data_IF_020482738027
#
_entry.id   IF_020482738027
#
_cell.length_a   1.000
_cell.length_b   1.000
_cell.length_c   1.000
_cell.angle_alpha   90.00
_cell.angle_beta   90.00
_cell.angle_gamma   90.00
#
_symmetry.space_group_name_H-M   'P 1'
#
loop_
_entity.id
_entity.type
_entity.pdbx_description
1 polymer ?
#
# COMPACT_ATOMS: atom_id res chain seq x y z
N UNK A 1 -23.88 28.96 10.35
CA UNK A 1 -23.34 28.92 10.08
C UNK A 1 -23.52 27.75 9.28
N UNK A 2 -23.32 27.27 7.54
CA UNK A 2 -24.01 26.97 6.94
C UNK A 2 -23.01 26.12 6.32
N UNK A 3 -23.43 25.06 6.93
CA UNK A 3 -23.22 23.41 6.21
C UNK A 3 -23.50 23.21 4.80
N UNK A 4 -22.14 23.19 4.22
CA UNK A 4 -22.42 22.44 2.48
C UNK A 4 -22.02 21.35 2.65
N UNK A 5 -22.92 20.37 2.18
CA UNK A 5 -22.72 19.15 2.11
C UNK A 5 -22.27 18.87 0.57
N UNK A 6 -21.59 18.21 0.18
CA UNK A 6 -20.42 17.77 -1.12
C UNK A 6 -21.58 17.54 -2.18
N UNK A 7 -22.79 16.74 -2.39
CA UNK A 7 -24.16 17.39 -3.05
C UNK A 7 -24.68 18.49 -3.30
N UNK A 8 -24.40 19.57 -2.48
CA UNK A 8 -25.18 20.72 -2.35
C UNK A 8 -24.21 21.34 -3.39
N UNK A 9 -22.98 21.25 -2.98
CA UNK A 9 -21.64 21.94 -3.74
C UNK A 9 -21.41 21.51 -5.00
N UNK A 10 -21.33 20.09 -5.14
CA UNK A 10 -21.44 19.92 -6.89
C UNK A 10 -22.76 20.90 -8.27
N UNK A 11 -23.96 20.67 -6.99
CA UNK A 11 -24.96 21.36 -7.34
C UNK A 11 -24.43 22.75 -8.11
N UNK A 12 -24.21 23.83 -6.99
CA UNK A 12 -23.78 24.96 -6.73
C UNK A 12 -22.59 25.09 -7.90
N UNK A 13 -21.38 24.12 -7.98
CA UNK A 13 -20.51 24.20 -8.89
C UNK A 13 -20.50 23.57 -10.42
N UNK A 14 -22.03 23.39 -10.66
CA UNK A 14 -22.69 23.11 -12.29
C UNK A 14 -21.84 21.87 -11.87
N UNK A 15 -21.26 20.86 -11.51
CA UNK A 15 -20.78 19.52 -11.62
C UNK A 15 -21.39 18.49 -11.18
N UNK A 16 -20.89 17.12 -10.70
CA UNK A 16 -21.04 15.63 -10.36
C UNK A 16 -20.66 15.62 -9.50
N UNK A 17 -21.11 14.86 -7.99
CA UNK A 17 -19.81 14.01 -7.08
C UNK A 17 -19.25 13.02 -7.61
N UNK A 18 -17.95 12.64 -7.11
CA UNK A 18 -17.22 12.18 -7.83
C UNK A 18 -16.57 10.97 -6.27
N UNK A 19 -16.32 10.02 -6.35
CA UNK A 19 -15.48 9.40 -4.98
C UNK A 19 -15.95 9.75 -4.09
N UNK A 20 -17.00 10.02 -3.61
CA UNK A 20 -17.22 10.52 -1.88
C UNK A 20 -17.14 12.11 -1.91
N UNK A 21 -15.76 12.93 -1.40
CA UNK A 21 -15.75 13.79 -0.98
C UNK A 21 -15.01 14.49 -2.47
N UNK A 22 -15.49 14.41 -3.43
CA UNK A 22 -14.90 15.08 -4.43
C UNK A 22 -16.13 15.45 -5.52
N UNK A 23 -16.03 16.66 -5.91
CA UNK A 23 -16.29 17.13 -7.58
C UNK A 23 -15.77 17.48 -8.47
N UNK A 24 -16.50 16.61 -9.50
CA UNK A 24 -16.10 16.92 -10.75
C UNK A 24 -16.98 18.41 -11.79
N UNK A 25 -16.05 19.41 -11.88
CA UNK A 25 -17.08 20.50 -12.40
C UNK A 25 -16.52 21.15 -13.70
N UNK A 26 -17.11 22.19 -14.08
CA UNK A 26 -15.99 22.87 -15.86
C UNK A 26 -15.36 24.12 -14.78
N UNK A 27 -14.37 23.61 -15.23
CA UNK A 27 -13.00 24.99 -15.24
C UNK A 27 -13.84 26.48 -15.26
N UNK A 28 -12.50 27.24 -14.83
CA UNK A 28 -12.82 28.48 -15.26
C UNK A 28 -12.84 28.93 -16.60
N UNK A 29 -14.16 29.89 -17.24
CA UNK A 29 -14.19 29.61 -18.99
C UNK A 29 -14.55 28.78 -19.90
N UNK A 30 -14.72 27.55 -19.20
CA UNK A 30 -15.10 26.06 -19.99
C UNK A 30 -16.47 25.89 -19.93
N UNK A 31 -16.95 25.13 -20.60
CA UNK A 31 -18.73 25.18 -20.98
C UNK A 31 -18.94 24.40 -19.94
N UNK A 32 -20.29 24.36 -19.54
CA UNK A 32 -21.32 23.81 -18.72
C UNK A 32 -21.21 22.23 -18.49
N UNK A 33 -20.84 21.75 -20.04
CA UNK A 33 -20.51 20.41 -19.64
C UNK A 33 -19.19 19.53 -19.38
N UNK A 34 -18.20 20.96 -18.78
CA UNK A 34 -16.82 20.19 -18.38
C UNK A 34 -16.79 19.49 -17.11
N UNK A 35 -15.61 18.75 -16.92
CA UNK A 35 -15.30 18.17 -15.93
C UNK A 35 -13.87 17.81 -15.67
N UNK A 36 -12.97 18.98 -16.36
CA UNK A 36 -11.64 19.02 -16.52
C UNK A 36 -11.46 19.90 -14.65
N UNK A 37 -12.33 20.20 -13.91
CA UNK A 37 -11.70 20.90 -12.68
C UNK A 37 -12.15 19.62 -11.53
N UNK A 38 -11.30 19.28 -10.33
CA UNK A 38 -11.86 18.58 -9.63
C UNK A 38 -11.00 19.56 -8.39
N UNK A 39 -12.53 19.22 -7.35
CA UNK A 39 -12.60 20.13 -6.00
C UNK A 39 -12.63 18.69 -5.26
N UNK A 40 -11.57 18.47 -4.16
CA UNK A 40 -11.55 17.38 -3.03
C UNK A 40 -11.71 18.35 -1.83
N UNK A 41 -13.09 17.91 -1.04
CA UNK A 41 -13.41 18.57 0.74
C UNK A 41 -12.45 17.68 1.68
N UNK A 42 -11.59 18.26 2.07
CA UNK A 42 -11.03 17.78 3.22
C UNK A 42 -11.99 17.91 4.60
N UNK A 43 -11.49 17.57 5.59
CA UNK A 43 -12.51 16.72 6.90
C UNK A 43 -11.91 18.15 7.87
N UNK A 44 -10.76 19.14 7.79
CA UNK A 44 -11.03 20.14 8.16
C UNK A 44 -11.70 21.20 7.88
N UNK A 45 -12.70 21.15 6.94
CA UNK A 45 -13.42 22.30 6.33
C UNK A 45 -12.28 23.04 5.20
N UNK A 46 -11.40 22.94 5.19
CA UNK A 46 -10.49 23.45 4.01
C UNK A 46 -11.11 22.20 1.94
N UNK A 47 -10.83 22.79 0.71
CA UNK A 47 -10.36 22.01 -0.09
C UNK A 47 -9.17 21.92 -0.81
N UNK A 48 -8.79 21.18 -1.83
CA UNK A 48 -8.20 21.38 -2.45
C UNK A 48 -8.84 21.47 -4.30
N UNK A 49 -8.42 21.89 -4.99
CA UNK A 49 -8.29 21.81 -6.62
C UNK A 49 -7.10 21.20 -7.79
N UNK A 50 -7.83 20.44 -8.55
CA UNK A 50 -6.26 19.96 -9.27
C UNK A 50 -7.53 20.54 -11.06
N UNK A 51 -6.99 21.15 -11.66
CA UNK A 51 -7.76 21.36 -12.78
C UNK A 51 -6.55 20.34 -14.05
N UNK A 52 -7.50 19.23 -14.81
CA UNK A 52 -6.26 18.27 -15.90
C UNK A 52 -7.18 19.32 -16.93
N UNK A 53 -7.29 20.11 -17.42
CA UNK A 53 -7.24 20.96 -18.32
C UNK A 53 -5.80 22.23 -18.80
N UNK A 54 -5.34 22.25 -17.22
CA UNK A 54 -3.58 22.71 -17.51
C UNK A 54 -3.94 24.54 -16.86
N UNK A 55 -5.18 24.63 -16.35
CA UNK A 55 -5.69 25.56 -15.85
C UNK A 55 -5.12 26.41 -14.37
N UNK A 56 -4.36 27.23 -14.51
CA UNK A 56 -4.13 28.48 -13.27
C UNK A 56 -5.19 27.13 -11.40
N UNK A 57 -4.05 26.85 -10.38
CA UNK A 57 -4.50 26.69 -9.76
C UNK A 57 -5.22 27.66 -8.64
N UNK A 58 -4.95 29.08 -8.61
CA UNK A 58 -5.50 30.11 -7.84
C UNK A 58 -6.19 30.55 -8.84
N UNK A 59 -6.60 30.97 -9.91
CA UNK A 59 -7.90 30.72 -10.63
C UNK A 59 -8.79 30.10 -10.42
N UNK A 60 -8.59 28.19 -10.47
CA UNK A 60 -9.68 27.80 -10.43
C UNK A 60 -9.76 27.58 -8.83
N UNK A 61 -9.22 27.50 -7.75
CA UNK A 61 -9.35 28.18 -6.27
C UNK A 61 -10.43 29.12 -5.85
N UNK A 62 -10.79 30.07 -6.53
CA UNK A 62 -11.12 31.54 -6.23
C UNK A 62 -12.64 31.51 -7.12
N UNK A 63 -12.41 30.88 -8.28
CA UNK A 63 -13.26 30.67 -8.66
C UNK A 63 -14.53 29.54 -8.19
N UNK A 64 -13.90 28.62 -7.69
CA UNK A 64 -14.65 27.31 -6.34
C UNK A 64 -15.36 28.33 -5.28
N UNK A 65 -14.29 28.95 -4.66
CA UNK A 65 -14.47 29.80 -3.78
C UNK A 65 -15.47 31.16 -3.78
N UNK A 66 -15.70 31.93 -5.43
CA UNK A 66 -16.74 32.39 -5.61
C UNK A 66 -18.53 31.80 -5.59
N UNK A 67 -17.98 31.02 -6.22
CA UNK A 67 -19.15 30.08 -6.37
C UNK A 67 -20.02 29.44 -5.20
N UNK A 68 -19.46 29.01 -4.34
CA UNK A 68 -19.52 28.15 -2.88
C UNK A 68 -19.82 29.09 -1.91
N UNK A 69 -19.71 30.73 -1.99
CA UNK A 69 -19.88 32.26 -1.55
C UNK A 69 -18.79 32.26 -0.17
N UNK A 70 -17.53 31.13 -0.23
CA UNK A 70 -16.53 31.31 0.46
C UNK A 70 -15.35 32.75 0.56
N UNK A 71 -15.48 32.78 1.72
CA UNK A 71 -14.39 34.18 1.65
C UNK A 71 -13.41 33.69 2.64
N UNK A 72 -12.11 34.10 2.51
CA UNK A 72 -11.30 34.12 3.67
C UNK A 72 -11.07 34.26 4.92
N UNK A 73 -12.07 35.64 5.39
CA UNK A 73 -12.49 35.90 6.27
C UNK A 73 -13.35 35.37 6.99
N UNK A 74 -14.14 34.26 6.50
CA UNK A 74 -15.27 33.34 7.02
C UNK A 74 -15.04 31.86 6.70
N UNK A 75 -14.46 31.04 7.38
CA UNK A 75 -14.19 29.56 7.20
C UNK A 75 -15.26 29.09 7.55
N UNK A 76 -15.80 28.23 6.44
CA UNK A 76 -16.80 27.43 6.64
C UNK A 76 -16.73 25.58 6.75
N UNK A 77 -17.37 25.26 7.64
CA UNK A 77 -17.25 23.59 7.87
C UNK A 77 -18.48 23.31 6.76
N UNK A 78 -17.34 22.36 6.29
CA UNK A 78 -17.69 21.70 5.20
C UNK A 78 -18.38 19.72 6.30
N UNK A 79 -19.59 19.22 6.31
CA UNK A 79 -19.46 18.37 7.39
C UNK A 79 -19.48 17.26 6.07
N UNK A 80 -18.61 16.49 6.62
CA UNK A 80 -18.32 15.24 5.93
C UNK A 80 -19.48 14.05 5.85
N UNK A 81 -19.64 13.63 4.33
CA UNK A 81 -21.00 12.66 4.86
C UNK A 81 -20.18 11.31 5.47
N UNK A 82 -21.02 10.82 6.39
CA UNK A 82 -20.82 9.64 7.40
C UNK A 82 -20.05 8.78 6.35
N UNK A 83 -19.21 7.91 6.61
CA UNK A 83 -18.17 7.12 6.12
C UNK A 83 -18.77 6.04 5.83
N UNK A 84 -19.55 6.17 4.15
CA UNK A 84 -20.54 5.41 3.64
C UNK A 84 -19.71 4.18 3.58
N UNK A 85 -20.70 3.17 4.54
CA UNK A 85 -19.91 1.48 4.79
C UNK A 85 -19.85 1.06 3.24
N UNK A 86 -18.56 0.81 3.02
CA UNK A 86 -18.25 0.28 1.56
C UNK A 86 -18.57 -1.98 1.74
N UNK A 87 -19.49 -1.59 1.65
CA UNK A 87 -20.25 -3.05 1.75
C UNK A 87 -19.08 -4.25 0.85
N UNK A 88 -18.82 -3.36 -0.43
CA UNK A 88 -17.81 -4.60 -1.11
C UNK A 88 -16.56 -4.72 -0.56
N UNK A 89 -15.56 -3.67 -0.13
CA UNK A 89 -14.30 -3.41 0.61
C UNK A 89 -14.73 -4.43 2.09
N UNK A 90 -15.72 -4.68 3.00
CA UNK A 90 -16.19 -5.24 3.96
C UNK A 90 -16.14 -6.86 3.51
N UNK A 91 -17.15 -6.99 2.13
CA UNK A 91 -17.10 -8.85 1.74
C UNK A 91 -15.98 -9.27 1.46
N UNK A 92 -14.86 -8.11 0.70
CA UNK A 92 -13.24 -8.97 0.39
C UNK A 92 -12.77 -8.98 1.73
N UNK A 93 -12.46 -8.31 2.62
CA UNK A 93 -12.02 -8.39 3.98
C UNK A 93 -12.53 -9.63 5.19
N UNK A 94 -13.85 -9.73 5.25
CA UNK A 94 -14.23 -10.85 5.30
C UNK A 94 -13.83 -12.75 4.21
N UNK A 95 -13.95 -12.21 3.22
CA UNK A 95 -13.47 -13.39 2.59
C UNK A 95 -12.06 -13.56 2.77
N UNK A 96 -11.23 -12.77 2.65
CA UNK A 96 -9.75 -12.94 3.26
C UNK A 96 -9.18 -13.69 4.21
N UNK A 97 -10.22 -13.03 5.38
CA UNK A 97 -10.49 -13.81 6.53
C UNK A 97 -11.03 -15.16 6.44
N UNK A 98 -11.79 -15.71 5.92
CA UNK A 98 -12.56 -16.86 5.63
C UNK A 98 -11.01 -17.85 5.15
N UNK A 99 -10.83 -17.62 4.27
CA UNK A 99 -9.29 -17.97 3.51
C UNK A 99 -8.45 -18.14 4.37
N UNK A 100 -7.87 -17.37 5.23
CA UNK A 100 -6.96 -16.95 5.99
C UNK A 100 -6.99 -18.12 7.41
N UNK A 101 -8.25 -18.41 7.78
CA UNK A 101 -8.87 -19.49 8.58
C UNK A 101 -8.97 -20.82 8.20
N UNK A 102 -8.90 -20.66 6.74
CA UNK A 102 -8.97 -22.43 6.18
C UNK A 102 -7.41 -22.68 6.09
N UNK A 103 -6.31 -21.53 5.99
CA UNK A 103 -5.33 -22.32 5.58
C UNK A 103 -4.29 -23.11 6.84
N UNK A 104 -3.75 -23.73 6.21
CA UNK A 104 -2.86 -24.82 7.22
C UNK A 104 -1.08 -24.38 7.32
N UNK A 105 -1.12 -24.82 7.73
CA UNK A 105 0.86 -24.63 7.69
C UNK A 105 1.46 -25.03 6.46
N UNK A 106 2.53 -24.39 5.94
CA UNK A 106 3.24 -24.88 4.58
C UNK A 106 3.77 -25.94 4.26
N UNK A 107 4.11 -26.63 6.03
CA UNK A 107 4.99 -28.01 6.25
C UNK A 107 4.34 -29.28 5.02
N UNK A 108 4.87 -29.71 4.26
CA UNK A 108 4.10 -31.03 3.69
C UNK A 108 2.64 -30.29 2.57
N UNK A 109 2.84 -29.28 2.15
CA UNK A 109 2.39 -28.61 1.28
C UNK A 109 2.97 -28.37 -0.42
N UNK A 110 1.97 -27.83 -1.37
CA UNK A 110 2.64 -27.16 -2.36
C UNK A 110 3.26 -26.13 -2.14
N UNK A 111 3.16 -25.23 -0.99
CA UNK A 111 3.63 -23.90 -0.48
C UNK A 111 5.04 -24.36 -0.21
N UNK A 112 5.23 -25.30 0.50
CA UNK A 112 6.60 -26.09 0.49
C UNK A 112 7.63 -25.76 -0.76
N UNK A 113 6.78 -27.17 -1.63
CA UNK A 113 7.64 -27.02 -2.72
C UNK A 113 7.91 -26.05 -3.26
N UNK A 114 7.14 -25.19 -3.88
CA UNK A 114 7.58 -23.52 -4.33
C UNK A 114 8.34 -23.12 -3.83
N UNK A 115 8.51 -23.29 -2.52
CA UNK A 115 9.45 -22.04 -1.40
C UNK A 115 11.25 -22.98 -1.58
N UNK A 116 10.76 -24.29 -1.85
CA UNK A 116 12.36 -25.06 -1.79
C UNK A 116 13.02 -25.39 -2.98
N UNK A 117 11.63 -24.86 -4.36
CA UNK A 117 12.22 -25.22 -5.57
C UNK A 117 12.86 -23.66 -5.94
N UNK A 118 12.74 -22.72 -4.34
CA UNK A 118 13.76 -20.96 -4.68
C UNK A 118 14.95 -21.55 -3.78
N UNK A 119 14.78 -22.40 -3.13
CA UNK A 119 16.27 -22.65 -2.14
C UNK A 119 15.57 -21.67 -1.24
N UNK A 120 14.10 -21.57 -0.36
CA UNK A 120 13.35 -20.97 0.64
C UNK A 120 13.11 -21.86 1.95
N UNK A 121 12.86 -21.37 2.62
CA UNK A 121 12.02 -22.31 3.71
C UNK A 121 11.28 -21.16 4.82
N UNK A 122 10.19 -21.95 5.36
CA UNK A 122 9.82 -20.85 6.30
C UNK A 122 8.81 -21.56 7.13
N UNK A 123 9.16 -21.37 8.65
CA UNK A 123 8.51 -22.23 9.90
C UNK A 123 7.55 -21.60 10.51
N UNK A 124 7.61 -19.71 10.65
CA UNK A 124 6.18 -19.25 11.19
C UNK A 124 5.22 -18.74 10.28
N UNK A 125 4.73 -18.02 11.12
CA UNK A 125 2.75 -18.31 10.95
C UNK A 125 2.05 -17.30 10.12
N UNK A 126 2.89 -16.27 9.62
CA UNK A 126 2.71 -15.23 8.71
C UNK A 126 2.49 -15.82 7.45
N UNK A 127 3.03 -16.92 6.74
CA UNK A 127 2.65 -17.63 5.72
C UNK A 127 1.76 -18.78 5.85
N UNK A 128 1.01 -19.69 5.18
CA UNK A 128 0.45 -20.56 5.28
C UNK A 128 -0.03 -21.10 3.41
N UNK A 129 -0.64 -22.55 3.57
CA UNK A 129 -1.14 -22.96 2.38
C UNK A 129 -2.69 -23.04 2.50
N UNK A 130 -3.41 -22.28 1.71
CA UNK A 130 -5.18 -22.47 1.05
C UNK A 130 -5.15 -23.73 0.24
N UNK A 131 -5.99 -24.90 0.63
CA UNK A 131 -5.95 -25.88 -0.34
C UNK A 131 -6.95 -25.98 -0.95
N UNK A 132 -7.83 -25.54 -0.50
CA UNK A 132 -8.98 -24.82 -1.98
C UNK A 132 -8.90 -24.04 -2.82
N UNK A 133 -7.80 -23.41 -2.48
CA UNK A 133 -7.11 -22.25 -3.87
C UNK A 133 -5.95 -22.83 -4.68
N UNK A 134 -5.02 -23.98 -4.14
CA UNK A 134 -4.04 -24.25 -4.06
C UNK A 134 -2.83 -22.97 -4.17
N UNK A 135 -2.69 -22.87 -3.13
CA UNK A 135 -2.33 -21.27 -3.03
C UNK A 135 -1.23 -21.00 -1.49
N UNK A 136 -0.34 -20.54 -1.74
CA UNK A 136 0.33 -20.04 -0.47
C UNK A 136 -0.15 -18.75 -0.26
N UNK A 137 -0.20 -18.31 1.00
CA UNK A 137 -1.38 -17.04 1.51
C UNK A 137 -0.33 -16.55 2.39
N UNK A 138 -0.25 -15.39 2.44
CA UNK A 138 0.51 -14.11 3.27
C UNK A 138 -0.40 -13.27 4.10
N UNK A 139 -0.38 -13.12 5.69
CA UNK A 139 -1.75 -12.49 5.91
C UNK A 139 -0.81 -11.18 5.85
N UNK A 140 -1.84 -10.13 5.80
CA UNK A 140 -1.55 -8.80 5.59
C UNK A 140 -2.06 -7.95 6.50
N UNK A 141 -1.22 -7.38 7.31
CA UNK A 141 -0.94 -6.42 8.56
C UNK A 141 -1.06 -5.05 8.91
N UNK A 142 -2.03 -4.38 8.97
CA UNK A 142 -1.69 -2.99 9.15
C UNK A 142 0.00 -2.72 9.42
N UNK A 143 0.54 -2.00 8.71
CA UNK A 143 2.24 -1.87 9.21
C UNK A 143 2.29 -0.95 10.70
N UNK A 144 1.27 -0.04 11.12
CA UNK A 144 1.45 0.58 12.27
C UNK A 144 0.90 -0.18 13.53
N UNK A 145 -0.43 -1.08 12.95
CA UNK A 145 -1.19 -1.06 14.32
C UNK A 145 -1.36 -2.91 14.72
N UNK A 146 -0.23 -3.47 13.34
CA UNK A 146 -0.58 -4.71 13.37
C UNK A 146 -1.79 -5.88 13.10
N UNK A 147 -3.36 -5.05 12.97
CA UNK A 147 -4.57 -5.54 12.51
C UNK A 147 -4.22 -6.13 11.55
N UNK A 148 -4.91 -7.32 11.13
CA UNK A 148 -5.23 -7.94 10.02
C UNK A 148 -6.09 -7.11 8.53
N UNK A 149 -5.48 -7.24 7.99
CA UNK A 149 -6.39 -6.19 6.64
C UNK A 149 -6.14 -6.93 5.35
N UNK A 150 -5.92 -7.83 5.23
CA UNK A 150 -6.17 -8.53 3.66
C UNK A 150 -4.87 -9.81 3.95
N UNK A 151 -4.66 -10.54 2.26
CA UNK A 151 -3.87 -11.75 2.54
C UNK A 151 -3.41 -11.42 1.16
N UNK A 152 -2.55 -12.03 1.16
CA UNK A 152 -1.70 -11.81 -0.63
C UNK A 152 -1.42 -13.27 -0.54
N UNK A 153 -2.22 -13.69 -2.08
CA UNK A 153 -1.92 -15.31 -2.27
C UNK A 153 -1.21 -15.64 -3.35
N UNK A 154 -0.09 -15.99 -3.88
CA UNK A 154 0.26 -17.09 -4.84
C UNK A 154 -0.21 -18.34 -4.98
N UNK A 155 -1.13 -18.37 -5.89
CA UNK A 155 -1.43 -19.66 -6.53
C UNK A 155 -0.91 -20.09 -7.54
N UNK A 156 -0.52 -21.38 -7.09
CA UNK A 156 0.45 -22.61 -7.26
C UNK A 156 -0.67 -23.36 -8.13
N UNK A 157 0.19 -24.65 -9.41
CA UNK A 157 -0.03 -25.80 -10.22
C UNK A 157 -0.16 -26.81 -8.94
N UNK A 158 -0.22 -27.83 -9.47
CA UNK A 158 -0.40 -28.86 -9.36
C UNK A 158 1.60 -29.52 -9.12
N UNK A 159 2.33 -28.74 -9.31
CA UNK A 159 3.41 -29.62 -9.29
C UNK A 159 4.42 -28.10 -8.38
N UNK A 160 3.45 -27.43 -8.22
CA UNK A 160 4.20 -26.62 -6.90
C UNK A 160 4.38 -25.22 -7.95
N UNK A 161 4.21 -24.78 -8.96
CA UNK A 161 5.40 -23.73 -9.93
C UNK A 161 3.84 -22.70 -9.86
N UNK A 162 4.68 -21.15 -9.76
CA UNK A 162 3.71 -20.09 -9.72
C UNK A 162 3.10 -19.74 -10.48
N UNK A 163 1.59 -19.88 -10.65
CA UNK A 163 0.85 -18.96 -11.46
C UNK A 163 0.30 -17.76 -11.41
N UNK A 164 0.24 -17.18 -10.59
CA UNK A 164 0.04 -16.08 -10.49
C UNK A 164 0.20 -15.03 -8.73
N UNK A 165 -0.11 -14.01 -9.14
CA UNK A 165 0.04 -13.49 -7.51
C UNK A 165 -1.18 -12.02 -7.19
N UNK A 166 -1.97 -12.38 -6.13
CA UNK A 166 -3.30 -11.34 -6.00
C UNK A 166 -3.52 -11.23 -4.59
N UNK A 167 -3.51 -9.97 -4.33
CA UNK A 167 -4.28 -9.50 -3.18
C UNK A 167 -5.84 -9.70 -2.66
N UNK A 168 -5.99 -9.61 -1.97
CA UNK A 168 -7.95 -9.70 -1.52
C UNK A 168 -7.67 -9.05 0.11
N UNK A 169 -8.83 -7.77 0.04
CA UNK A 169 -9.06 -7.01 0.74
C UNK A 169 -8.29 -5.82 0.98
N UNK A 170 -7.86 -4.83 1.89
CA UNK A 170 -7.06 -3.89 1.91
C UNK A 170 -5.20 -4.19 1.96
N UNK A 171 -5.06 -3.60 1.42
CA UNK A 171 -3.11 -4.35 0.77
C UNK A 171 -2.44 -2.55 1.00
N UNK A 172 -3.06 -1.48 1.21
CA UNK A 172 -2.54 0.11 1.46
C UNK A 172 -2.22 0.26 2.65
N UNK A 173 -0.30 0.50 3.32
CA UNK A 173 -0.01 0.26 4.59
C UNK A 173 0.09 -0.97 5.03
N UNK A 174 0.04 -2.04 4.03
CA UNK A 174 -0.43 -3.16 4.86
C UNK A 174 1.34 -4.24 4.13
N UNK A 175 1.57 -4.60 5.43
CA UNK A 175 2.85 -5.85 5.34
C UNK A 175 2.83 -7.29 5.45
N UNK A 176 3.56 -8.08 5.00
CA UNK A 176 3.76 -9.53 6.05
C UNK A 176 4.69 -9.51 6.60
N UNK A 177 4.45 -9.62 8.20
CA UNK A 177 5.54 -10.30 9.01
C UNK A 177 5.89 -10.95 9.04
N UNK A 178 6.91 -11.54 8.19
CA UNK A 178 7.81 -12.45 8.14
C UNK A 178 8.56 -12.88 9.35
N UNK A 179 8.97 -12.01 10.15
CA UNK A 179 9.12 -11.95 12.01
C UNK A 179 8.30 -11.40 12.29
N UNK A 180 7.74 -11.75 13.48
CA UNK A 180 6.77 -11.12 14.47
C UNK A 180 7.59 -10.13 14.83
N UNK A 181 5.98 -9.42 15.57
CA UNK A 181 6.60 -7.65 16.16
C UNK A 181 7.35 -7.89 17.56
N UNK A 182 7.30 -9.24 18.19
CA UNK A 182 8.24 -9.69 19.43
C UNK A 182 9.92 -9.95 18.97
N UNK A 183 10.04 -10.08 18.01
CA UNK A 183 11.28 -10.09 16.94
C UNK A 183 12.10 -8.86 16.83
N UNK A 184 11.16 -7.70 16.59
CA UNK A 184 11.47 -6.30 16.31
C UNK A 184 12.35 -5.88 17.64
N UNK A 185 13.75 -5.05 17.62
CA UNK A 185 13.82 -4.51 18.67
C UNK A 185 14.28 -3.16 18.17
N UNK A 186 16.03 -2.58 17.88
CA UNK A 186 15.96 -1.95 17.51
C UNK A 186 15.81 -2.08 15.91
N UNK A 187 16.77 -2.62 15.46
CA UNK A 187 16.62 -3.52 14.02
C UNK A 187 15.78 -3.58 13.14
N UNK A 188 14.91 -3.33 12.13
CA UNK A 188 13.87 -3.82 11.41
C UNK A 188 14.67 -4.13 9.90
N UNK A 189 14.29 -5.55 9.19
CA UNK A 189 14.49 -4.97 7.70
C UNK A 189 13.08 -5.24 6.93
N UNK A 190 13.00 -4.32 5.61
CA UNK A 190 11.83 -4.37 4.73
C UNK A 190 12.45 -4.86 3.32
N UNK A 191 11.30 -5.67 2.70
CA UNK A 191 11.43 -5.61 0.89
C UNK A 191 10.12 -5.77 0.35
N UNK A 192 10.29 -5.39 -0.86
CA UNK A 192 9.17 -5.71 -2.11
C UNK A 192 8.43 -7.03 -1.99
N UNK A 193 9.20 -8.34 -1.85
CA UNK A 193 8.71 -9.52 -2.01
C UNK A 193 8.64 -10.33 -0.48
N UNK A 194 7.76 -11.14 -0.72
CA UNK A 194 8.15 -12.33 0.12
C UNK A 194 8.91 -13.48 0.30
N UNK A 195 9.46 -13.57 -1.03
CA UNK A 195 10.42 -14.59 -1.30
C UNK A 195 12.06 -13.81 -1.28
N UNK A 196 11.92 -12.42 -1.69
CA UNK A 196 13.10 -11.25 -1.22
C UNK A 196 13.20 -11.35 0.54
N UNK A 197 12.45 -11.11 0.96
CA UNK A 197 12.21 -11.24 2.46
C UNK A 197 12.49 -12.32 3.15
N UNK A 198 12.28 -13.62 2.55
CA UNK A 198 12.69 -14.81 2.99
C UNK A 198 14.25 -15.44 3.12
N UNK A 199 14.81 -14.74 1.89
CA UNK A 199 16.05 -14.77 1.62
C UNK A 199 16.86 -13.86 2.89
N UNK A 200 16.67 -12.70 2.92
CA UNK A 200 16.92 -11.47 3.67
C UNK A 200 16.89 -12.71 5.02
N UNK A 201 16.02 -13.00 5.42
CA UNK A 201 16.19 -14.21 6.42
C UNK A 201 17.20 -14.98 6.68
N UNK A 202 17.18 -15.64 5.20
CA UNK A 202 18.49 -16.79 5.16
C UNK A 202 19.64 -16.43 5.46
N UNK A 203 20.21 -15.14 5.16
CA UNK A 203 21.28 -14.32 5.14
C UNK A 203 21.86 -13.53 6.15
N UNK A 204 20.46 -13.78 7.46
CA UNK A 204 20.75 -13.23 8.95
C UNK A 204 20.13 -11.74 9.25
N UNK A 205 19.67 -11.06 8.39
CA UNK A 205 19.20 -9.97 8.39
C UNK A 205 17.74 -9.36 8.90
N UNK A 206 17.30 -10.64 9.71
CA UNK A 206 15.89 -10.56 10.61
C UNK A 206 16.05 -9.63 11.44
N UNK A 207 14.92 -8.78 11.56
CA UNK A 207 13.53 -9.51 11.69
C UNK A 207 13.05 -8.95 10.22
N UNK A 208 12.75 -9.47 9.40
CA UNK A 208 11.90 -8.91 8.19
C UNK A 208 10.57 -8.77 8.06
N UNK A 209 9.61 -7.90 7.37
CA UNK A 209 8.64 -7.18 6.64
C UNK A 209 8.58 -7.25 5.44
N UNK A 210 7.18 -8.12 4.77
CA UNK A 210 7.33 -7.61 3.22
C UNK A 210 6.35 -7.03 2.60
N UNK A 211 6.46 -5.63 1.61
CA UNK A 211 5.75 -4.37 1.59
C UNK A 211 4.77 -4.80 0.51
N UNK A 212 4.90 -5.94 -0.42
CA UNK A 212 4.14 -6.45 -1.24
C UNK A 212 3.78 -5.89 -2.59
N UNK A 213 4.52 -4.36 -2.49
CA UNK A 213 4.23 -3.45 -3.77
C UNK A 213 5.67 -2.47 -3.36
N UNK A 214 6.19 -1.92 -4.64
CA UNK A 214 6.55 -0.41 -4.69
C UNK A 214 6.01 0.56 -3.72
N UNK A 215 5.03 0.74 -4.26
CA UNK A 215 3.60 1.76 -3.61
C UNK A 215 3.38 1.87 -1.86
N UNK A 216 3.21 0.37 -2.09
CA UNK A 216 3.37 0.37 -0.13
C UNK A 216 5.18 0.55 0.53
N UNK A 217 6.44 0.07 -0.01
CA UNK A 217 7.25 0.62 0.25
C UNK A 217 7.68 1.97 0.13
N UNK A 218 7.43 2.45 -0.56
CA UNK A 218 7.60 3.88 -0.93
C UNK A 218 7.41 4.62 0.06
N UNK A 219 5.60 3.94 0.94
CA UNK A 219 5.28 5.08 1.97
C UNK A 219 5.22 4.10 3.13
N UNK A 220 6.12 3.32 3.24
CA UNK A 220 6.14 2.44 4.88
C UNK A 220 6.76 3.31 5.96
N UNK A 221 5.97 3.28 6.68
CA UNK A 221 5.87 4.52 7.97
C UNK A 221 7.13 4.21 8.75
N UNK A 222 7.80 5.38 9.42
CA UNK A 222 8.43 5.35 10.48
C UNK A 222 8.20 4.67 11.81
N UNK A 223 8.53 3.55 12.25
CA UNK A 223 7.82 2.75 13.54
C UNK A 223 8.48 3.25 14.16
N UNK A 224 8.09 3.06 15.54
CA UNK A 224 8.44 3.78 17.14
C UNK A 224 9.07 2.25 17.44
N UNK A 225 9.81 2.75 18.27
CA UNK A 225 10.94 1.82 18.69
C UNK A 225 12.00 1.35 17.72
N UNK A 226 12.07 1.78 16.55
CA UNK A 226 13.05 1.13 15.67
C UNK A 226 13.77 2.30 15.18
N UNK A 227 15.46 1.86 15.51
CA UNK A 227 16.48 2.76 15.43
C UNK A 227 17.09 2.77 14.08
N UNK A 228 17.10 1.35 13.18
CA UNK A 228 18.09 0.89 11.98
C UNK A 228 16.74 0.78 11.12
N UNK A 229 16.61 0.82 9.57
CA UNK A 229 15.83 0.40 8.80
C UNK A 229 17.19 -0.50 7.62
N UNK A 230 17.12 -1.42 7.60
CA UNK A 230 17.40 -2.12 6.15
C UNK A 230 16.79 -2.18 4.98
N UNK A 231 16.52 -1.48 3.93
CA UNK A 231 15.39 -1.98 2.40
C UNK A 231 15.99 -2.85 1.50
N UNK A 232 15.48 -3.90 1.27
CA UNK A 232 15.87 -4.54 0.22
C UNK A 232 15.29 -4.27 -1.01
N UNK A 233 16.11 -3.81 -1.56
CA UNK A 233 14.90 -3.14 -3.28
C UNK A 233 15.91 -3.74 -4.56
N UNK A 234 14.77 -4.41 -5.06
CA UNK A 234 14.51 -5.24 -6.09
C UNK A 234 15.38 -4.25 -7.40
N UNK A 235 16.33 -4.35 -7.84
CA UNK A 235 17.55 -3.99 -9.07
C UNK A 235 16.28 -4.06 -10.62
N UNK A 236 15.37 -3.27 -10.49
CA UNK A 236 14.50 -3.30 -12.10
C UNK A 236 15.08 -2.58 -12.70
N UNK A 237 14.73 -2.52 -14.38
CA UNK A 237 15.38 -2.51 -15.47
C UNK A 237 14.99 -0.76 -15.31
N UNK A 238 13.50 -0.64 -14.83
CA UNK A 238 13.07 0.42 -14.50
C UNK A 238 13.31 1.56 -13.66
N UNK A 239 14.04 1.06 -12.67
CA UNK A 239 14.64 1.23 -11.57
C UNK A 239 13.26 1.86 -10.48
N UNK A 240 11.95 1.42 -10.47
CA UNK A 240 11.13 1.63 -9.66
C UNK A 240 11.06 1.45 -8.22
N UNK A 241 11.87 -0.11 -8.40
CA UNK A 241 11.82 -0.43 -6.54
C UNK A 241 12.98 0.62 -5.99
N UNK A 242 14.03 1.21 -6.49
CA UNK A 242 15.18 1.57 -5.95
C UNK A 242 14.82 2.88 -5.48
N UNK A 243 13.87 3.59 -6.75
CA UNK A 243 12.95 4.93 -6.07
C UNK A 243 12.16 4.95 -5.52
N UNK A 244 11.39 3.32 -5.20
CA UNK A 244 10.35 3.46 -3.76
C UNK A 244 11.29 3.43 -2.65
N UNK A 245 12.61 2.91 -2.38
CA UNK A 245 13.40 2.44 -1.35
C UNK A 245 14.52 3.65 -1.09
N UNK A 246 14.62 4.34 -1.91
CA UNK A 246 15.27 6.21 -1.89
C UNK A 246 14.02 6.51 -0.98
N UNK A 247 12.76 7.01 -1.77
CA UNK A 247 12.17 7.99 -1.12
C UNK A 247 11.90 7.01 0.55
N UNK A 248 11.45 5.96 0.52
CA UNK A 248 11.48 5.52 2.04
C UNK A 248 12.56 6.08 2.88
N UNK A 249 13.90 5.40 2.33
CA UNK A 249 15.17 5.49 3.35
C UNK A 249 15.50 7.30 3.88
N UNK A 250 14.77 8.38 2.57
CA UNK A 250 15.02 9.94 3.09
C UNK A 250 13.70 10.11 4.40
N UNK A 251 12.45 9.21 4.16
CA UNK A 251 11.91 9.79 5.41
C UNK A 251 12.44 9.89 6.53
N UNK A 252 12.94 7.96 6.68
CA UNK A 252 13.75 7.20 7.97
C UNK A 252 14.73 8.19 8.36
N UNK A 253 15.96 8.42 7.65
CA UNK A 253 16.93 9.13 7.64
C UNK A 253 16.55 10.69 8.11
N UNK A 254 15.44 10.97 7.52
CA UNK A 254 14.53 12.68 7.82
C UNK A 254 14.06 12.44 9.48
N UNK A 255 13.54 11.52 10.05
CA UNK A 255 13.04 11.47 11.41
C UNK A 255 14.34 10.83 12.30
N UNK A 256 15.68 11.09 11.46
CA UNK A 256 16.56 11.18 12.48
C UNK A 256 17.26 9.46 12.50
N UNK A 257 16.80 8.38 11.84
CA UNK A 257 16.90 6.93 11.68
C UNK A 257 18.15 6.66 10.64
N UNK A 258 18.62 5.64 11.26
CA UNK A 258 20.12 4.74 10.00
C UNK A 258 19.21 3.94 9.79
N UNK A 259 19.55 4.54 7.93
CA UNK A 259 19.24 3.74 6.83
C UNK A 259 19.91 3.04 6.00
N UNK A 260 19.78 2.02 5.59
CA UNK A 260 20.70 1.03 4.78
C UNK A 260 19.91 0.50 3.58
N UNK A 261 20.47 0.68 2.59
CA UNK A 261 19.51 0.38 1.27
C UNK A 261 20.29 -0.98 0.37
N UNK A 262 20.21 -1.90 0.09
CA UNK A 262 20.40 -3.28 0.04
C UNK A 262 19.68 -4.11 -1.46
N UNK A 263 20.61 -3.80 -2.94
CA UNK A 263 19.89 -3.80 -4.09
C UNK A 263 20.99 -4.46 -4.71
N UNK A 264 20.98 -5.62 -5.47
CA UNK A 264 21.73 -6.50 -6.48
C UNK A 264 22.12 -5.60 -7.42
N UNK A 265 24.04 -6.30 -7.38
CA UNK A 265 25.14 -5.78 -8.54
C UNK A 265 23.97 -5.64 -10.12
N UNK A 266 22.96 -7.26 -10.09
CA UNK A 266 22.63 -7.49 -11.31
C UNK A 266 21.16 -6.89 -11.96
N UNK A 267 20.79 -6.22 -12.74
CA UNK A 267 19.28 -6.05 -13.22
C UNK A 267 18.63 -6.91 -13.17
N UNK A 268 17.45 -7.06 -12.91
CA UNK A 268 16.63 -8.03 -12.64
C UNK A 268 16.75 -9.07 -11.05
N UNK A 269 17.86 -9.23 -10.71
CA UNK A 269 18.16 -10.39 -9.58
C UNK A 269 17.81 -9.30 -8.30
N UNK A 270 17.00 -10.50 -7.34
CA UNK A 270 16.96 -10.21 -6.20
C UNK A 270 17.44 -11.08 -5.22
N UNK A 271 17.36 -10.69 -3.80
CA UNK A 271 18.14 -11.55 -2.48
C UNK A 271 17.97 -13.09 -3.07
N UNK A 272 16.84 -12.95 -2.86
CA UNK A 272 16.46 -14.69 -3.44
C UNK A 272 17.30 -15.41 -4.66
N UNK A 273 17.51 -15.19 -5.38
CA UNK A 273 18.31 -15.25 -6.77
C UNK A 273 19.74 -15.40 -5.93
N UNK A 274 20.57 -14.43 -5.80
CA UNK A 274 21.59 -14.54 -4.79
C UNK A 274 21.41 -15.92 -3.85
N UNK A 275 20.88 -15.70 -2.97
CA UNK A 275 20.45 -16.95 -2.07
C UNK A 275 20.44 -18.40 -2.86
N UNK A 276 19.86 -18.41 -3.85
CA UNK A 276 19.87 -19.58 -5.11
C UNK A 276 21.36 -19.81 -5.52
N UNK A 277 22.20 -18.96 -5.82
CA UNK A 277 23.51 -18.93 -6.35
C UNK A 277 24.35 -19.42 -5.76
N UNK A 278 24.53 -19.15 -4.81
CA UNK A 278 25.20 -19.22 -3.34
C UNK A 278 25.03 -20.85 -2.91
N UNK A 279 23.77 -21.52 -3.17
CA UNK A 279 23.71 -22.86 -2.48
C UNK A 279 23.55 -23.56 -3.63
N UNK A 280 24.44 -23.79 -5.09
CA UNK A 280 24.54 -24.15 -6.48
C UNK A 280 26.20 -24.82 -5.81
#
# INVERSE_FOLDING_TARGET
MTIIDVKSAATILGGETFRGNRVLCPGPGHSKSDRSLQVTFKADGSFTVRSFAGDDFRECRDYVKARLGLSDDQPVSFATPLPVLDVDKLRKQQTATDIWARSIPIAGTLAEVYLHSRHLAYDGEALRFWPGGRAMVGLITDAITGVPIGIHRTFLDRDGNRIEKKMLGAAYGGVVRLSGDDEVSTGLSICEGIETGLGALRFGYGPVWACLSEGTMRRFPVIDGVEALTIFADNDRNRVGLRAADECARRWHEAGHEVTIIASETVGEDIADIAERAAA
#
